data_IF_596802648795
#
_entry.id   IF_596802648795
#
_cell.length_a   1.000
_cell.length_b   1.000
_cell.length_c   1.000
_cell.angle_alpha   90.00
_cell.angle_beta   90.00
_cell.angle_gamma   90.00
#
_symmetry.space_group_name_H-M   'P 1'
#
loop_
_entity.id
_entity.type
_entity.pdbx_description
1 polymer ?
#
# COMPACT_ATOMS: atom_id res chain seq x y z
N UNK A 1 4.87 -10.63 -3.75
CA UNK A 1 6.02 -11.85 -3.18
C UNK A 1 5.10 -12.12 -1.60
N UNK A 2 6.01 -12.91 -1.05
CA UNK A 2 5.32 -13.61 0.41
C UNK A 2 6.09 -13.29 1.67
N UNK A 3 5.95 -12.54 2.25
CA UNK A 3 6.26 -11.86 3.77
C UNK A 3 5.57 -12.66 4.91
N UNK A 4 5.97 -12.39 5.94
CA UNK A 4 5.78 -13.08 6.79
C UNK A 4 4.21 -14.46 6.99
N UNK A 5 4.60 -14.90 5.94
CA UNK A 5 3.16 -15.88 5.68
C UNK A 5 2.06 -15.38 5.00
N UNK A 6 2.17 -14.15 4.60
CA UNK A 6 1.24 -12.75 3.96
C UNK A 6 1.44 -13.33 2.18
N UNK A 7 0.33 -12.96 1.49
CA UNK A 7 0.88 -12.85 -0.14
C UNK A 7 1.12 -10.78 0.32
N UNK A 8 1.50 -10.35 -0.62
CA UNK A 8 1.82 -8.67 -0.71
C UNK A 8 2.13 -8.62 -2.26
N UNK A 9 1.25 -8.04 -2.56
CA UNK A 9 1.50 -7.36 -3.92
C UNK A 9 2.17 -5.55 -3.92
N UNK A 10 3.56 -5.33 -4.37
CA UNK A 10 3.48 -4.00 -4.07
C UNK A 10 3.66 -3.08 -5.50
N UNK A 11 2.88 -1.91 -5.73
CA UNK A 11 2.87 -1.00 -7.05
C UNK A 11 3.26 0.10 -6.72
N UNK A 12 3.46 0.70 -7.67
CA UNK A 12 4.33 2.13 -7.46
C UNK A 12 3.54 2.66 -9.23
N UNK A 13 2.76 4.05 -8.81
CA UNK A 13 2.17 4.55 -10.02
C UNK A 13 2.23 5.87 -9.80
N UNK A 14 2.44 6.39 -10.53
CA UNK A 14 2.80 8.21 -11.15
C UNK A 14 1.49 8.86 -11.46
N UNK A 15 1.02 8.32 -12.80
CA UNK A 15 0.21 8.78 -13.17
C UNK A 15 -1.71 7.64 -12.97
N UNK A 16 -2.46 8.75 -12.49
CA UNK A 16 -3.61 8.40 -12.65
C UNK A 16 -4.35 8.09 -14.34
N UNK A 17 -4.92 7.20 -14.72
CA UNK A 17 -5.56 6.68 -15.78
C UNK A 17 -7.13 6.60 -15.31
N UNK A 18 -7.90 6.84 -14.14
CA UNK A 18 -8.87 6.77 -13.79
C UNK A 18 -9.72 5.70 -13.34
N UNK A 19 -8.80 4.48 -13.58
CA UNK A 19 -9.31 3.22 -13.20
C UNK A 19 -8.27 2.27 -11.94
N UNK A 20 -7.70 3.23 -11.44
CA UNK A 20 -6.65 2.55 -10.61
C UNK A 20 -6.89 1.86 -9.38
N UNK A 21 -8.36 2.04 -8.77
CA UNK A 21 -8.66 1.45 -7.92
C UNK A 21 -9.34 -0.09 -8.86
N UNK A 22 -10.11 0.13 -9.42
CA UNK A 22 -10.34 -1.28 -9.99
C UNK A 22 -9.25 -2.46 -10.71
N UNK A 23 -7.86 -1.88 -11.19
CA UNK A 23 -6.91 -2.22 -11.28
C UNK A 23 -6.11 -2.91 -10.07
N UNK A 24 -6.68 -2.38 -8.79
CA UNK A 24 -6.10 -2.97 -7.76
C UNK A 24 -6.74 -3.73 -7.40
N UNK A 25 -8.27 -3.77 -7.52
CA UNK A 25 -9.18 -5.01 -7.26
C UNK A 25 -8.44 -6.16 -7.89
N UNK A 26 -8.27 -6.05 -9.02
CA UNK A 26 -8.40 -7.12 -10.01
C UNK A 26 -7.07 -7.84 -10.00
N UNK A 27 -5.90 -6.91 -9.70
CA UNK A 27 -4.64 -7.67 -9.01
C UNK A 27 -4.64 -8.43 -8.04
N UNK A 28 -5.13 -8.23 -7.30
CA UNK A 28 -5.68 -8.52 -5.37
C UNK A 28 -6.41 -10.36 -5.75
N UNK A 29 -7.52 -9.80 -6.90
CA UNK A 29 -8.60 -11.18 -7.02
C UNK A 29 -7.56 -11.80 -7.82
N UNK A 30 -6.39 -12.01 -8.76
CA UNK A 30 -5.72 -12.49 -9.89
C UNK A 30 -4.59 -13.46 -8.73
N UNK A 31 -3.71 -12.73 -7.55
CA UNK A 31 -3.50 -13.23 -6.43
C UNK A 31 -4.20 -14.06 -5.38
N UNK A 32 -4.88 -13.69 -5.17
CA UNK A 32 -5.81 -14.45 -4.26
C UNK A 32 -6.29 -15.87 -4.42
N UNK A 33 -6.62 -15.88 -5.61
CA UNK A 33 -7.26 -16.97 -6.65
C UNK A 33 -6.01 -17.84 -6.65
N UNK A 34 -5.01 -17.10 -7.81
CA UNK A 34 -3.83 -18.13 -7.70
C UNK A 34 -3.36 -18.75 -6.34
N UNK A 35 -3.43 -18.47 -5.51
CA UNK A 35 -2.63 -19.19 -3.95
C UNK A 35 -3.69 -19.93 -3.26
N UNK A 36 -4.57 -20.48 -3.82
CA UNK A 36 -5.31 -21.92 -3.75
C UNK A 36 -5.31 -22.71 -4.51
N UNK A 37 -4.13 -23.77 -4.62
CA UNK A 37 -4.66 -24.57 -5.40
C UNK A 37 -5.71 -25.59 -5.51
N UNK A 38 -5.97 -26.26 -6.57
CA UNK A 38 -7.30 -27.18 -7.20
C UNK A 38 -7.30 -27.97 -6.25
N UNK A 39 -8.55 -28.30 -5.37
CA UNK A 39 -8.80 -29.37 -4.18
C UNK A 39 -8.12 -28.92 -3.13
N UNK A 40 -7.85 -27.80 -2.56
CA UNK A 40 -7.61 -27.47 -1.45
C UNK A 40 -8.82 -26.23 -0.77
N UNK A 41 -8.57 -26.88 0.54
CA UNK A 41 -9.97 -25.74 1.65
C UNK A 41 -9.64 -24.43 1.46
N UNK A 42 -10.85 -23.80 1.15
CA UNK A 42 -10.71 -22.22 1.08
C UNK A 42 -10.38 -21.65 2.60
N UNK A 43 -10.13 -22.40 3.70
CA UNK A 43 -9.60 -22.10 4.98
C UNK A 43 -8.20 -21.79 4.87
N UNK A 44 -7.40 -22.41 3.54
CA UNK A 44 -6.40 -22.47 2.94
C UNK A 44 -5.47 -20.89 2.79
N UNK A 45 -6.71 -20.50 2.19
CA UNK A 45 -6.30 -19.39 1.30
C UNK A 45 -5.52 -18.14 2.12
N UNK A 46 -4.39 -17.48 1.72
CA UNK A 46 -3.78 -16.60 2.19
C UNK A 46 -4.07 -15.00 2.74
N UNK A 47 -3.85 -14.30 3.40
CA UNK A 47 -3.87 -13.09 3.09
C UNK A 47 -3.06 -12.65 2.55
N UNK A 48 -3.94 -12.10 2.08
CA UNK A 48 -3.38 -10.89 0.37
C UNK A 48 -3.54 -10.12 0.73
N UNK A 49 -2.43 -8.72 0.21
CA UNK A 49 -2.49 -7.11 0.87
C UNK A 49 -2.03 -6.80 -0.67
N UNK A 50 -2.58 -6.16 -1.32
CA UNK A 50 -2.07 -4.73 -2.05
C UNK A 50 -1.43 -4.01 -1.62
N UNK A 51 -0.29 -2.93 -1.84
CA UNK A 51 0.60 -1.82 -0.98
C UNK A 51 0.57 -1.30 -2.34
N UNK A 52 -0.22 0.32 -2.71
CA UNK A 52 0.15 0.86 -3.44
C UNK A 52 0.57 2.48 -2.83
N UNK A 53 2.07 2.15 -3.75
CA UNK A 53 2.40 3.83 -3.72
C UNK A 53 1.93 4.91 -4.81
N UNK A 54 1.49 5.92 -4.91
CA UNK A 54 1.02 6.56 -5.54
C UNK A 54 1.16 7.99 -5.37
N UNK A 55 1.21 8.64 -6.60
CA UNK A 55 1.93 10.16 -6.70
C UNK A 55 0.76 11.02 -7.32
N UNK A 56 -0.55 10.54 -6.98
CA UNK A 56 -2.06 11.21 -7.26
C UNK A 56 -2.58 11.23 -6.33
N UNK A 57 -3.70 12.25 -6.04
CA UNK A 57 -5.25 12.20 -5.01
C UNK A 57 -5.57 11.66 -5.87
N UNK A 58 -6.18 10.57 -4.96
CA UNK A 58 -7.14 9.27 -5.54
C UNK A 58 -8.30 9.31 -4.38
N UNK A 59 -7.97 9.42 -3.09
CA UNK A 59 -9.28 9.78 -1.96
C UNK A 59 -9.28 11.10 -1.83
N UNK A 60 -10.83 11.48 -1.41
CA UNK A 60 -11.21 13.58 -0.95
C UNK A 60 -11.10 13.03 0.77
N UNK A 61 -9.24 12.84 1.24
CA UNK A 61 -9.39 12.89 2.75
C UNK A 61 -7.60 13.69 2.62
N UNK A 62 -7.39 13.92 4.10
CA UNK A 62 -6.13 14.51 4.22
C UNK A 62 -5.09 13.22 4.70
N UNK A 63 -5.63 12.33 4.99
CA UNK A 63 -4.18 11.24 5.27
C UNK A 63 -4.04 10.82 4.07
N UNK A 64 -2.65 10.86 4.50
CA UNK A 64 -1.28 10.08 3.24
C UNK A 64 -1.71 8.71 3.22
N UNK A 65 -1.85 8.34 4.51
CA UNK A 65 -2.56 6.41 4.34
C UNK A 65 -4.09 6.08 4.41
N UNK A 66 -4.11 5.17 2.96
CA UNK A 66 -5.77 4.96 3.64
C UNK A 66 -5.33 3.23 3.79
N UNK A 67 -5.99 2.49 4.35
CA UNK A 67 -6.69 1.28 4.49
C UNK A 67 -7.75 0.36 4.42
N UNK A 68 -7.72 0.00 3.42
CA UNK A 68 -9.19 -0.63 3.15
C UNK A 68 -9.28 -2.44 3.18
N UNK A 69 -10.01 -2.46 3.76
CA UNK A 69 -10.51 -4.03 4.24
C UNK A 69 -12.53 -4.55 3.78
N UNK A 70 -12.59 -5.38 3.26
CA UNK A 70 -14.15 -6.08 3.45
C UNK A 70 -14.98 -5.90 4.67
N UNK A 71 -15.82 -5.02 4.72
CA UNK A 71 -16.32 -4.54 6.34
C UNK A 71 -18.10 -4.66 5.72
N UNK A 72 -18.87 -5.19 6.52
CA UNK A 72 -20.34 -4.93 6.05
C UNK A 72 -20.55 -3.67 6.47
N UNK A 73 -21.26 -2.72 5.66
CA UNK A 73 -22.11 -1.78 5.35
C UNK A 73 -22.21 -0.84 6.30
N UNK A 74 -23.16 -1.21 7.44
CA UNK A 74 -24.13 -0.56 8.52
C UNK A 74 -22.80 -0.74 9.92
N UNK A 75 -22.57 -1.83 10.05
CA UNK A 75 -21.98 -1.78 10.87
C UNK A 75 -20.25 -2.09 11.14
N UNK A 76 -19.97 -1.89 10.26
CA UNK A 76 -18.57 -2.00 9.58
C UNK A 76 -18.05 -3.31 10.51
N UNK A 77 -18.37 -4.24 10.34
CA UNK A 77 -17.74 -5.69 10.97
C UNK A 77 -17.47 -5.88 10.01
N UNK A 78 -16.11 -6.62 10.04
CA UNK A 78 -14.71 -7.22 9.27
C UNK A 78 -15.38 -8.54 8.82
N UNK A 79 -15.25 -8.83 7.80
CA UNK A 79 -16.10 -10.01 7.17
C UNK A 79 -14.53 -11.14 6.78
N UNK A 80 -13.99 -10.87 6.73
CA UNK A 80 -12.39 -11.68 6.52
C UNK A 80 -11.19 -11.05 6.51
N UNK A 81 -10.02 -11.25 7.15
CA UNK A 81 -8.64 -10.16 7.53
C UNK A 81 -8.16 -10.80 5.96
N UNK A 82 -9.20 -11.52 5.30
CA UNK A 82 -7.89 -12.15 4.43
C UNK A 82 -7.38 -11.14 3.00
N UNK A 83 -7.85 -10.00 2.98
CA UNK A 83 -7.60 -9.00 2.33
C UNK A 83 -7.70 -7.51 3.14
N UNK A 84 -6.75 -7.11 2.17
CA UNK A 84 -6.53 -5.41 2.44
C UNK A 84 -5.77 -4.82 1.62
N UNK A 85 -6.02 -3.37 1.29
CA UNK A 85 -5.30 -2.78 0.34
C UNK A 85 -4.56 -1.64 1.32
N UNK A 86 -3.24 -1.49 0.92
CA UNK A 86 -2.59 -0.21 1.38
C UNK A 86 -2.51 1.04 0.73
N UNK A 87 -3.13 2.50 0.29
CA UNK A 87 -2.92 3.28 -0.10
C UNK A 87 -1.91 4.35 0.19
N UNK A 88 -0.55 5.23 0.21
CA UNK A 88 0.41 5.59 -0.08
C UNK A 88 0.15 6.86 -0.97
N UNK A 89 -0.48 8.03 -0.93
CA UNK A 89 -0.78 9.43 -1.39
C UNK A 89 0.61 10.26 -1.24
N UNK A 90 1.51 10.17 -2.07
CA UNK A 90 2.69 10.93 -1.91
C UNK A 90 2.96 12.28 -1.97
N UNK A 91 1.85 12.66 -2.45
CA UNK A 91 1.17 14.27 -2.45
C UNK A 91 0.56 14.67 -1.26
N UNK A 92 0.33 13.84 0.15
CA UNK A 92 -0.20 13.94 1.02
C UNK A 92 0.64 13.79 2.27
N UNK A 93 2.05 13.14 1.87
CA UNK A 93 3.14 13.11 2.84
C UNK A 93 3.29 14.52 4.25
N UNK A 94 3.06 14.34 5.02
CA UNK A 94 3.97 15.32 5.85
C UNK A 94 5.50 15.59 5.29
N UNK A 95 5.70 17.43 5.22
CA UNK A 95 6.75 17.57 5.39
C UNK A 95 7.96 17.20 6.67
N UNK A 96 7.68 17.60 7.69
CA UNK A 96 8.58 16.56 8.55
C UNK A 96 8.77 15.03 8.76
N UNK A 97 9.58 15.26 8.21
CA UNK A 97 10.26 13.13 8.29
C UNK A 97 11.42 13.83 9.25
N UNK A 98 10.94 12.80 10.34
CA UNK A 98 12.01 12.40 11.32
C UNK A 98 12.25 11.14 10.50
N UNK A 99 13.86 10.58 11.39
CA UNK A 99 14.38 9.42 11.19
C UNK A 99 13.95 8.24 12.21
N UNK A 100 13.11 8.78 13.38
CA UNK A 100 12.05 7.54 13.96
C UNK A 100 11.05 6.90 13.35
N UNK A 101 10.64 7.25 11.67
CA UNK A 101 9.82 7.03 11.09
C UNK A 101 10.54 6.24 9.77
N UNK A 102 11.09 5.34 9.96
CA UNK A 102 11.42 4.45 8.69
C UNK A 102 10.49 4.27 7.18
N UNK A 103 8.89 4.53 7.59
CA UNK A 103 7.98 3.96 6.40
C UNK A 103 7.75 5.57 5.83
N UNK A 104 7.81 6.47 6.66
CA UNK A 104 7.37 8.09 6.08
C UNK A 104 8.98 8.41 5.57
N UNK A 105 10.42 7.78 5.79
CA UNK A 105 11.58 7.57 5.06
C UNK A 105 11.87 7.32 3.97
N UNK A 106 11.41 5.90 3.82
CA UNK A 106 11.11 5.49 2.58
C UNK A 106 10.23 6.04 1.68
N UNK A 107 8.82 6.67 1.89
CA UNK A 107 7.99 7.37 0.89
C UNK A 107 8.56 8.66 0.54
N UNK A 108 9.13 9.72 1.48
CA UNK A 108 9.93 10.53 0.57
C UNK A 108 10.73 10.10 -0.07
N UNK A 109 11.67 9.03 -0.20
CA UNK A 109 11.92 8.63 -1.00
C UNK A 109 11.68 8.58 -2.76
N UNK A 110 10.51 7.83 -2.50
CA UNK A 110 9.98 7.92 -4.17
C UNK A 110 9.24 9.22 -4.35
N UNK A 111 9.02 10.24 -3.41
CA UNK A 111 8.11 11.74 -3.83
C UNK A 111 9.40 12.46 -3.99
N UNK A 112 10.80 12.29 -3.81
CA UNK A 112 11.83 13.49 -3.74
C UNK A 112 11.68 13.59 -5.45
N UNK A 113 11.93 15.00 -6.32
CA UNK A 113 12.16 15.13 -7.19
C UNK A 113 14.10 15.59 -7.65
N UNK A 114 14.30 16.15 -6.28
CA UNK A 114 15.70 16.81 -6.32
C UNK A 114 16.62 15.95 -5.82
N UNK A 115 18.24 16.25 -6.37
CA UNK A 115 19.14 15.72 -5.64
C UNK A 115 19.42 16.31 -4.25
N UNK A 116 19.10 17.33 -4.07
CA UNK A 116 18.91 18.24 -2.80
C UNK A 116 18.18 17.20 -1.53
N UNK A 117 16.77 16.90 -2.24
CA UNK A 117 16.27 16.23 -1.07
C UNK A 117 16.60 14.38 -0.75
N UNK A 118 16.76 13.99 -1.95
CA UNK A 118 17.64 12.81 -1.82
C UNK A 118 19.17 13.20 -0.94
N UNK A 119 19.81 14.06 -1.15
CA UNK A 119 20.45 14.38 0.12
C UNK A 119 20.48 14.18 1.61
N UNK A 120 19.18 15.24 1.77
CA UNK A 120 18.72 15.56 2.91
C UNK A 120 17.82 14.24 3.17
N UNK A 121 16.94 13.35 2.84
CA UNK A 121 16.67 11.98 3.36
C UNK A 121 17.86 11.13 3.38
N UNK A 122 18.84 11.13 2.91
CA UNK A 122 20.50 10.17 2.87
C UNK A 122 21.45 10.81 4.63
N UNK A 123 21.43 12.15 4.53
CA UNK A 123 21.60 12.64 5.70
C UNK A 123 21.07 12.15 7.03
N UNK A 124 19.55 11.98 7.05
CA UNK A 124 18.69 11.56 7.50
C UNK A 124 18.84 9.97 8.25
N UNK A 125 19.16 9.09 7.11
CA UNK A 125 19.17 8.15 7.50
C UNK A 125 20.41 7.37 7.75
N UNK A 126 21.32 8.30 7.53
CA UNK A 126 22.69 7.52 8.02
C UNK A 126 23.05 7.57 9.34
N UNK A 127 22.47 8.07 10.81
CA UNK A 127 23.29 9.02 12.07
C UNK A 127 22.65 7.56 12.66
N UNK A 128 23.00 6.50 12.53
CA UNK A 128 22.74 5.19 13.16
C UNK A 128 24.02 5.01 13.63
#
# INVERSE_FOLDING_TARGET
MTVNGQQVDLEVQVSNEGDYPERVMYYWAREFSSALPAGEGYSRLPRTLVVSIIDFMLFDCEEYHSFFRPLEVTRHTLLSDKMGFHFFELPKLPDDVSQENMLLLWLSLFKADTEEELEKIRALSETQ
#
